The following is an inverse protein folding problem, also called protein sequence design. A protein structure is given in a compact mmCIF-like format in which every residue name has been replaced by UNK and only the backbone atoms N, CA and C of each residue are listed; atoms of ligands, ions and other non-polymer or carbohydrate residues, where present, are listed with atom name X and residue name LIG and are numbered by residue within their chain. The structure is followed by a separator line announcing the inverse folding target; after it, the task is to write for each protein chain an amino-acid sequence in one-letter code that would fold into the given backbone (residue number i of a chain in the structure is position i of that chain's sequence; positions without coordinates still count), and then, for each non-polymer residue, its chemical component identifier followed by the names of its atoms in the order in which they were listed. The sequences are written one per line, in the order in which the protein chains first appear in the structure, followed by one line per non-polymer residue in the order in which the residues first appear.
data_IF_468818982599
#
_entry.id   IF_468818982599
#
_cell.length_a   1.000
_cell.length_b   1.000
_cell.length_c   1.000
_cell.angle_alpha   90.00
_cell.angle_beta   90.00
_cell.angle_gamma   90.00
#
_symmetry.space_group_name_H-M   'P 1'
#
loop_
_entity.id
_entity.type
_entity.pdbx_description
1 polymer ?
#
# COMPACT_ATOMS: atom_id res chain seq x y z
N UNK A 1 16.80 0.63 -5.76
CA UNK A 1 17.23 1.52 -6.97
C UNK A 1 18.18 2.20 -7.40
N UNK A 2 18.72 2.89 -6.04
CA UNK A 2 19.86 4.02 -6.62
C UNK A 2 21.38 3.00 -6.80
N UNK A 3 21.41 1.70 -6.46
CA UNK A 3 22.27 0.55 -6.54
C UNK A 3 22.48 0.09 -8.01
N UNK A 4 21.09 0.04 -8.80
CA UNK A 4 20.79 -1.16 -9.77
C UNK A 4 21.16 0.17 -10.87
N UNK A 5 20.50 1.59 -10.87
CA UNK A 5 21.08 2.50 -11.79
C UNK A 5 22.54 2.84 -11.85
N UNK A 6 23.19 2.20 -10.80
CA UNK A 6 24.92 3.42 -10.83
C UNK A 6 25.52 1.42 -11.96
N UNK A 7 24.54 0.57 -11.45
CA UNK A 7 25.29 -0.61 -11.87
C UNK A 7 24.84 -0.42 -13.82
N UNK A 8 23.65 0.14 -14.01
CA UNK A 8 23.20 -0.08 -15.26
C UNK A 8 23.65 1.20 -16.14
N UNK A 9 24.49 2.10 -15.42
CA UNK A 9 25.25 3.41 -15.39
C UNK A 9 26.65 3.03 -15.99
N UNK A 10 27.18 1.90 -14.80
CA UNK A 10 28.51 1.61 -15.44
C UNK A 10 28.66 0.79 -16.60
N UNK A 11 27.29 -0.23 -16.45
CA UNK A 11 27.52 -1.10 -17.49
C UNK A 11 27.17 -0.48 -19.29
N UNK A 12 26.48 0.60 -19.35
CA UNK A 12 26.08 1.40 -20.31
C UNK A 12 27.42 2.18 -20.91
N UNK A 13 28.24 2.96 -19.79
CA UNK A 13 29.59 3.77 -20.24
C UNK A 13 30.67 2.66 -20.64
N UNK A 14 30.57 1.01 -20.26
CA UNK A 14 31.56 0.01 -21.07
C UNK A 14 31.32 -0.36 -22.23
N UNK A 15 29.45 -0.60 -22.47
CA UNK A 15 29.64 -0.99 -23.61
C UNK A 15 29.30 -0.28 -24.38
N UNK A 16 28.81 -0.75 -26.25
CA UNK A 16 28.84 -0.61 -27.43
C UNK A 16 27.72 0.17 -27.54
N UNK A 17 26.80 0.20 -27.26
CA UNK A 17 25.69 1.09 -27.66
C UNK A 17 25.65 2.48 -27.35
N UNK A 18 25.11 2.75 -28.67
CA UNK A 18 24.91 4.10 -28.96
C UNK A 18 24.08 4.72 -27.66
N UNK A 19 23.80 6.29 -27.76
CA UNK A 19 22.98 6.94 -26.59
C UNK A 19 21.69 6.91 -27.22
N UNK A 20 21.27 6.90 -28.54
CA UNK A 20 20.36 6.77 -29.34
C UNK A 20 19.25 5.31 -29.16
N UNK A 21 19.99 4.39 -29.05
CA UNK A 21 19.65 3.09 -28.79
C UNK A 21 19.04 3.13 -27.34
N UNK A 22 19.46 3.54 -26.40
CA UNK A 22 19.25 3.18 -25.55
C UNK A 22 18.08 4.84 -24.73
N UNK A 23 17.85 5.84 -25.69
CA UNK A 23 17.24 6.63 -25.82
C UNK A 23 15.41 6.24 -26.03
N UNK A 24 15.66 5.44 -26.88
CA UNK A 24 15.19 4.61 -27.85
C UNK A 24 14.32 3.30 -26.79
N UNK A 25 15.04 2.69 -26.26
CA UNK A 25 14.16 1.55 -25.33
C UNK A 25 13.83 2.57 -23.93
N UNK A 26 14.66 3.51 -24.01
CA UNK A 26 13.55 4.60 -22.41
C UNK A 26 12.57 5.02 -23.05
N UNK A 27 12.02 5.62 -23.86
CA UNK A 27 11.19 6.00 -24.35
C UNK A 27 9.69 4.78 -24.37
N UNK A 28 9.90 3.96 -24.81
CA UNK A 28 9.07 2.83 -24.74
C UNK A 28 8.42 2.85 -23.87
N UNK A 29 6.68 2.42 -23.63
CA UNK A 29 6.45 2.41 -22.69
C UNK A 29 6.51 0.51 -21.65
N UNK A 30 7.01 0.85 -20.41
CA UNK A 30 7.04 -0.41 -20.05
C UNK A 30 5.73 -1.18 -20.19
N UNK A 31 5.56 -2.65 -20.46
CA UNK A 31 4.62 -3.25 -20.32
C UNK A 31 4.82 -3.87 -19.44
N UNK A 32 4.00 -4.05 -17.85
CA UNK A 32 3.95 -5.34 -16.78
C UNK A 32 4.12 -6.44 -17.59
N UNK A 33 4.72 -7.07 -17.02
CA UNK A 33 5.59 -7.07 -15.62
C UNK A 33 7.02 -6.33 -16.03
N UNK A 34 7.61 -5.90 -17.39
CA UNK A 34 8.70 -5.60 -17.81
C UNK A 34 9.45 -3.84 -17.20
N UNK A 35 9.78 -3.84 -16.46
CA UNK A 35 10.39 -2.65 -16.28
C UNK A 35 11.37 -1.69 -17.02
N UNK A 36 11.41 -0.47 -17.01
CA UNK A 36 12.59 -0.38 -18.18
C UNK A 36 13.94 -0.88 -17.68
N UNK A 37 14.15 -0.72 -16.71
CA UNK A 37 15.25 -1.51 -16.34
C UNK A 37 15.65 -2.86 -16.98
N UNK A 38 14.70 -3.28 -16.21
CA UNK A 38 14.52 -5.22 -17.08
C UNK A 38 14.59 -4.85 -18.61
N UNK A 39 14.22 -4.00 -18.92
CA UNK A 39 14.27 -3.85 -20.87
C UNK A 39 15.54 -3.50 -20.97
N UNK A 40 16.80 -2.80 -20.27
CA UNK A 40 18.12 -2.17 -20.47
C UNK A 40 18.60 -3.15 -20.43
N UNK A 41 18.78 -4.15 -19.51
CA UNK A 41 19.85 -4.87 -18.95
C UNK A 41 18.89 -6.63 -20.28
N UNK A 42 17.89 -6.98 -20.64
CA UNK A 42 17.79 -7.69 -22.00
C UNK A 42 18.38 -6.99 -22.61
N UNK A 43 18.46 -5.71 -22.98
CA UNK A 43 18.74 -5.52 -24.37
C UNK A 43 20.75 -5.56 -24.32
N UNK A 44 21.41 -5.55 -23.17
CA UNK A 44 22.89 -5.22 -22.77
C UNK A 44 23.22 -6.86 -22.86
N UNK A 45 22.47 -7.55 -22.34
CA UNK A 45 22.48 -9.56 -22.68
C UNK A 45 22.60 -9.78 -24.09
N UNK A 46 21.62 -9.17 -24.68
CA UNK A 46 21.33 -9.36 -26.62
C UNK A 46 22.67 -8.95 -27.14
N UNK A 47 23.29 -8.12 -26.76
CA UNK A 47 24.68 -7.82 -27.39
C UNK A 47 26.01 -8.21 -26.77
N UNK A 48 25.38 -9.16 -25.88
CA UNK A 48 26.91 -9.83 -25.35
C UNK A 48 27.46 -9.25 -24.08
N UNK A 49 27.45 -7.87 -24.20
CA UNK A 49 27.65 -6.94 -23.06
C UNK A 49 27.73 -7.51 -21.38
N UNK A 50 26.66 -8.51 -21.00
CA UNK A 50 26.58 -9.39 -20.23
C UNK A 50 26.13 -10.60 -20.32
N UNK A 51 26.37 -11.18 -19.26
CA UNK A 51 25.74 -12.40 -19.43
C UNK A 51 24.20 -12.84 -19.04
N UNK A 52 23.50 -14.26 -19.57
CA UNK A 52 22.50 -14.84 -18.93
C UNK A 52 22.36 -14.63 -17.05
N UNK A 53 23.55 -15.21 -16.84
CA UNK A 53 23.52 -15.51 -15.25
C UNK A 53 23.66 -13.93 -14.77
N UNK A 54 24.26 -13.27 -15.17
CA UNK A 54 24.70 -11.57 -14.55
C UNK A 54 23.26 -10.60 -15.21
N UNK A 55 22.64 -11.10 -15.91
CA UNK A 55 21.03 -10.66 -16.31
C UNK A 55 19.95 -11.10 -15.09
N UNK A 56 19.59 -12.39 -15.11
CA UNK A 56 18.88 -13.32 -14.35
C UNK A 56 19.42 -12.57 -12.49
N UNK A 57 20.26 -12.47 -12.20
CA UNK A 57 21.22 -12.41 -10.92
C UNK A 57 20.33 -10.59 -10.58
N UNK A 58 20.92 -10.26 -11.87
CA UNK A 58 20.25 -8.26 -11.65
C UNK A 58 18.79 -8.00 -11.84
N UNK A 59 17.69 -9.16 -12.71
CA UNK A 59 16.69 -8.97 -12.80
C UNK A 59 15.82 -9.52 -11.48
N UNK A 60 16.45 -10.46 -10.89
CA UNK A 60 15.52 -11.32 -9.68
C UNK A 60 16.12 -9.95 -8.19
N UNK A 61 17.20 -9.65 -8.63
CA UNK A 61 17.42 -8.56 -7.37
C UNK A 61 16.75 -7.59 -7.29
N UNK A 62 16.75 -6.81 -8.84
CA UNK A 62 15.61 -5.85 -8.93
C UNK A 62 13.89 -6.06 -8.84
N UNK A 63 13.77 -7.63 -9.01
CA UNK A 63 12.16 -7.50 -8.46
C UNK A 63 11.81 -8.04 -7.56
N UNK A 64 12.97 -8.46 -6.56
CA UNK A 64 12.57 -8.48 -5.85
C UNK A 64 12.20 -7.09 -4.12
N UNK A 65 12.99 -6.64 -4.87
CA UNK A 65 13.31 -5.36 -4.12
C UNK A 65 12.38 -4.21 -4.77
N UNK A 66 11.34 -4.40 -5.60
CA UNK A 66 10.60 -3.78 -6.22
C UNK A 66 9.25 -4.32 -6.86
N UNK A 67 8.47 -5.48 -5.82
CA UNK A 67 7.45 -6.23 -5.72
C UNK A 67 5.97 -5.37 -6.15
N UNK A 68 6.12 -4.17 -5.56
CA UNK A 68 4.68 -3.07 -5.28
C UNK A 68 5.37 -1.87 -5.82
N UNK A 69 6.37 -1.54 -6.44
CA UNK A 69 6.42 -0.34 -7.04
C UNK A 69 5.48 0.04 -7.90
N UNK A 70 4.89 -0.33 -8.91
CA UNK A 70 3.69 -0.40 -9.23
C UNK A 70 2.36 0.26 -8.59
N UNK A 71 2.48 0.40 -7.28
CA UNK A 71 1.29 0.59 -6.70
C UNK A 71 2.02 2.19 -6.53
N UNK A 72 2.97 2.91 -6.61
CA UNK A 72 3.45 4.10 -6.24
C UNK A 72 3.06 4.85 -7.66
N UNK A 73 2.58 4.38 -8.91
CA UNK A 73 2.65 4.73 -10.14
C UNK A 73 1.42 5.19 -9.91
N UNK A 74 -0.01 4.58 -9.52
CA UNK A 74 -1.27 4.40 -9.49
C UNK A 74 -2.12 5.69 -8.73
N UNK A 75 -2.38 6.47 -9.49
CA UNK A 75 -3.36 7.91 -8.87
C UNK A 75 -3.79 7.60 -7.83
N UNK A 76 -3.42 8.72 -7.03
CA UNK A 76 -3.64 8.63 -5.73
C UNK A 76 -5.45 8.42 -4.79
N UNK A 77 -6.43 8.42 -5.79
CA UNK A 77 -8.17 7.89 -5.47
C UNK A 77 -8.10 6.36 -5.46
N UNK A 78 -7.33 6.37 -7.02
CA UNK A 78 -7.59 4.66 -7.18
C UNK A 78 -6.88 3.53 -6.51
N UNK A 79 -5.40 4.52 -5.84
CA UNK A 79 -4.66 3.76 -4.41
C UNK A 79 -5.36 3.21 -3.15
N UNK A 80 -5.96 4.92 -2.78
CA UNK A 80 -6.69 4.80 -1.70
C UNK A 80 -8.13 4.94 -1.41
N UNK A 81 -8.89 4.50 -2.44
CA UNK A 81 -10.17 4.15 -2.41
C UNK A 81 -10.97 2.97 -3.30
N UNK A 82 -9.88 2.21 -3.37
CA UNK A 82 -10.14 1.15 -4.88
C UNK A 82 -9.02 -0.01 -4.34
N UNK A 83 -7.63 0.16 -4.40
CA UNK A 83 -6.86 -0.62 -4.19
C UNK A 83 -6.75 -1.96 -3.31
N UNK A 84 -6.64 -1.22 -2.27
CA UNK A 84 -6.67 -1.52 -0.97
C UNK A 84 -7.67 -2.97 -0.40
N UNK A 85 -8.93 -2.32 -0.96
CA UNK A 85 -10.52 -2.88 -0.27
C UNK A 85 -10.14 -4.43 -1.87
N UNK A 86 -10.21 -4.34 -2.86
CA UNK A 86 -10.22 -4.81 -3.80
C UNK A 86 -8.78 -6.33 -3.64
N UNK A 87 -7.91 -5.38 -3.04
CA UNK A 87 -6.65 -6.61 -2.52
C UNK A 87 -6.96 -7.74 -1.35
N UNK A 88 -7.69 -6.87 -0.65
CA UNK A 88 -7.78 -7.71 0.56
C UNK A 88 -9.63 -8.52 0.50
N UNK A 89 -10.29 -8.14 -0.69
CA UNK A 89 -10.82 -9.32 -0.80
C UNK A 89 -10.29 -9.95 -1.68
N UNK A 90 -9.59 -10.33 -2.49
CA UNK A 90 -8.62 -11.34 -3.75
C UNK A 90 -8.22 -11.96 -2.74
N UNK A 91 -7.46 -11.77 -1.69
CA UNK A 91 -6.35 -12.97 -0.53
C UNK A 91 -7.55 -13.49 0.10
N UNK A 92 -9.07 -12.76 0.63
CA UNK A 92 -9.70 -13.39 1.65
C UNK A 92 -11.22 -13.06 0.62
N UNK A 93 -11.76 -13.99 -0.16
CA UNK A 93 -13.28 -13.72 -0.74
C UNK A 93 -14.40 -13.72 0.56
N UNK A 94 -14.40 -14.05 1.76
CA UNK A 94 -14.54 -14.17 2.88
C UNK A 94 -15.45 -12.76 3.25
N UNK A 95 -14.90 -11.59 2.59
CA UNK A 95 -14.76 -10.43 3.16
C UNK A 95 -15.55 -10.04 1.81
N UNK A 96 -16.82 -9.13 2.13
CA UNK A 96 -18.18 -9.11 1.65
C UNK A 96 -17.48 -7.09 0.93
N UNK A 97 -18.00 -7.00 0.05
CA UNK A 97 -17.86 -5.71 -0.25
C UNK A 97 -19.06 -4.78 0.29
N UNK A 98 -18.87 -3.66 1.23
CA UNK A 98 -20.19 -2.96 1.56
C UNK A 98 -20.79 -2.26 0.66
N UNK A 99 -21.77 -2.64 -0.04
CA UNK A 99 -22.96 -1.81 -0.74
C UNK A 99 -24.39 -2.13 -0.39
N UNK A 100 -25.26 -1.64 -0.63
CA UNK A 100 -26.76 -1.09 -0.37
C UNK A 100 -27.11 -2.48 -0.54
N UNK A 101 -26.80 -3.00 -1.69
CA UNK A 101 -27.05 -4.33 -2.18
C UNK A 101 -26.62 -5.34 -1.99
N UNK A 102 -25.26 -5.51 -1.47
CA UNK A 102 -25.04 -6.35 -0.75
C UNK A 102 -25.14 -6.69 0.60
N UNK A 103 -25.31 -5.75 1.46
CA UNK A 103 -25.70 -5.59 2.76
C UNK A 103 -27.09 -5.12 3.20
N UNK A 104 -28.37 -5.66 2.05
CA UNK A 104 -29.46 -5.12 1.80
C UNK A 104 -30.53 -6.05 3.28
N UNK A 105 -29.84 -7.54 2.97
CA UNK A 105 -30.76 -8.54 4.38
C UNK A 105 -29.88 -8.15 5.69
N UNK A 106 -28.91 -7.75 5.40
CA UNK A 106 -27.97 -8.08 6.97
C UNK A 106 -27.86 -6.75 7.64
N UNK A 107 -27.23 -5.70 6.86
CA UNK A 107 -27.82 -4.22 7.11
C UNK A 107 -28.24 -3.46 6.24
N UNK A 108 -29.34 -3.56 6.32
CA UNK A 108 -30.66 -2.48 5.79
C UNK A 108 -30.41 -0.56 5.93
N UNK A 109 -29.85 -0.37 7.08
CA UNK A 109 -29.66 1.05 6.81
C UNK A 109 -27.90 1.84 6.83
N UNK A 110 -27.26 0.83 5.89
CA UNK A 110 -25.96 1.11 5.05
C UNK A 110 -26.03 1.93 4.40
N UNK A 111 -24.91 2.92 4.57
CA UNK A 111 -25.15 4.91 3.78
C UNK A 111 -23.78 4.59 3.58
N UNK A 112 -22.60 3.39 2.86
CA UNK A 112 -21.56 3.65 2.70
C UNK A 112 -20.58 4.26 4.04
N UNK A 113 -20.90 3.64 5.24
CA UNK A 113 -20.36 3.88 6.56
C UNK A 113 -19.15 3.30 6.27
N UNK A 114 -18.27 2.17 5.91
CA UNK A 114 -17.49 1.14 5.91
C UNK A 114 -16.82 0.67 5.13
N UNK A 115 -16.23 -0.15 4.63
CA UNK A 115 -15.79 -0.55 3.41
C UNK A 115 -16.09 -2.69 2.73
N UNK A 116 -15.46 -2.98 4.05
CA UNK A 116 -15.98 -4.32 3.97
C UNK A 116 -17.21 -5.08 5.35
N UNK A 117 -17.68 -5.98 5.02
CA UNK A 117 -18.52 -6.56 5.69
C UNK A 117 -17.78 -7.97 6.14
N UNK A 118 -18.03 -8.58 7.29
CA UNK A 118 -17.63 -10.09 7.88
C UNK A 118 -18.53 -10.59 8.79
N UNK A 119 -19.28 -10.86 8.88
CA UNK A 119 -20.18 -11.97 9.72
C UNK A 119 -20.39 -11.07 10.79
N UNK A 120 -21.19 -10.29 10.91
CA UNK A 120 -21.60 -9.04 11.64
C UNK A 120 -20.31 -7.78 11.86
N UNK A 121 -19.40 -8.36 11.39
CA UNK A 121 -18.07 -7.31 11.77
C UNK A 121 -18.02 -5.90 10.59
N UNK A 122 -18.24 -4.55 10.58
CA UNK A 122 -17.88 -3.66 10.20
C UNK A 122 -16.50 -3.07 10.00
N UNK A 123 -16.19 -3.25 8.56
CA UNK A 123 -14.38 -3.13 8.77
C UNK A 123 -14.17 -1.91 7.63
N UNK A 124 -13.37 -1.57 8.09
CA UNK A 124 -12.78 -0.13 7.21
C UNK A 124 -11.23 -0.37 6.67
N UNK A 125 -11.16 0.00 5.31
CA UNK A 125 -9.64 -0.26 4.76
C UNK A 125 -8.88 0.90 4.60
N UNK A 126 -7.75 0.98 4.67
CA UNK A 126 -6.71 2.11 4.81
C UNK A 126 -5.74 1.73 3.90
N UNK A 127 -4.84 2.30 3.37
CA UNK A 127 -3.69 2.14 2.57
C UNK A 127 -2.29 3.30 2.67
N UNK A 128 -1.49 2.64 3.01
CA UNK A 128 -0.22 4.14 2.63
C UNK A 128 1.06 4.08 2.24
N UNK A 129 1.15 4.38 1.38
CA UNK A 129 2.82 4.34 0.80
C UNK A 129 3.99 4.97 1.01
N UNK A 130 4.64 3.63 1.53
CA UNK A 130 6.19 4.74 2.26
C UNK A 130 6.88 5.35 1.57
N UNK A 131 6.82 6.54 1.30
CA UNK A 131 7.93 7.62 0.64
C UNK A 131 8.51 8.86 1.05
N UNK A 132 9.27 9.23 0.57
CA UNK A 132 10.57 10.16 0.77
C UNK A 132 9.75 11.65 0.80
N UNK A 133 9.45 12.33 1.66
CA UNK A 133 9.22 13.65 0.71
C UNK A 133 10.64 14.53 1.26
N UNK A 134 11.82 14.21 1.37
CA UNK A 134 12.51 15.53 1.26
C UNK A 134 13.46 15.36 0.00
N UNK A 135 13.41 14.08 -1.39
CA UNK A 135 13.00 14.46 -2.73
C UNK A 135 11.85 15.01 -3.83
N UNK A 136 12.29 15.40 -4.92
CA UNK A 136 11.41 15.42 -5.66
C UNK A 136 11.56 14.61 -7.02
N UNK A 137 10.48 14.33 -7.58
CA UNK A 137 10.13 13.26 -8.55
C UNK A 137 8.62 12.86 -8.26
N UNK A 138 8.63 11.74 -9.25
CA UNK A 138 7.48 10.72 -9.16
C UNK A 138 7.13 10.34 -8.03
N UNK A 139 6.18 9.85 -7.31
CA UNK A 139 6.41 8.60 -6.13
C UNK A 139 6.94 7.32 -6.06
N UNK A 140 7.14 7.10 -7.23
CA UNK A 140 8.02 5.67 -7.40
C UNK A 140 9.27 5.77 -7.07
N UNK A 141 9.99 6.87 -7.70
CA UNK A 141 11.08 7.39 -7.94
C UNK A 141 11.72 7.68 -6.11
N UNK A 142 10.89 7.95 -5.62
CA UNK A 142 10.80 8.44 -3.69
C UNK A 142 10.03 7.53 -2.98
N UNK A 143 9.81 5.87 -3.53
CA UNK A 143 9.25 4.74 -2.89
C UNK A 143 10.42 4.24 -1.43
N UNK A 144 10.14 4.12 -0.35
CA UNK A 144 10.93 3.57 0.13
C UNK A 144 10.97 1.86 0.05
N UNK A 145 12.03 1.17 0.22
CA UNK A 145 12.39 0.20 1.04
C UNK A 145 11.72 -0.24 2.24
N UNK A 146 11.26 -1.54 2.84
CA UNK A 146 11.08 -1.47 4.06
C UNK A 146 11.70 -0.84 4.89
N UNK A 147 13.20 -1.54 5.07
CA UNK A 147 14.16 -0.89 5.66
C UNK A 147 14.57 0.35 5.68
N UNK A 148 14.46 0.87 4.65
CA UNK A 148 15.06 2.93 4.25
C UNK A 148 13.56 3.21 5.09
N UNK A 149 12.38 2.65 5.24
CA UNK A 149 10.91 3.48 5.99
C UNK A 149 11.20 3.32 7.37
N UNK A 150 11.48 2.40 7.94
CA UNK A 150 11.70 1.86 8.86
C UNK A 150 12.71 3.17 9.58
N UNK A 151 13.92 3.21 9.09
CA UNK A 151 15.25 3.96 9.68
C UNK A 151 15.06 5.60 8.99
N UNK A 152 14.36 5.42 8.35
CA UNK A 152 13.76 6.96 8.13
C UNK A 152 12.31 7.77 9.32
N UNK A 153 12.71 6.48 10.08
CA UNK A 153 11.49 6.94 11.07
C UNK A 153 9.75 7.40 10.30
N UNK A 154 9.60 6.53 9.35
CA UNK A 154 8.39 7.14 8.43
C UNK A 154 7.27 7.06 9.18
N UNK A 155 6.33 8.14 9.22
CA UNK A 155 4.95 7.95 9.95
C UNK A 155 4.10 7.40 8.53
N UNK A 156 3.47 6.61 8.76
CA UNK A 156 2.18 6.03 7.86
C UNK A 156 1.39 7.05 8.11
N UNK A 157 0.64 7.44 7.35
CA UNK A 157 -0.70 8.66 7.34
C UNK A 157 -2.26 7.82 6.91
N UNK A 158 -2.57 7.79 7.94
CA UNK A 158 -4.13 6.99 7.61
C UNK A 158 -5.03 8.36 7.92
N UNK A 159 -6.13 8.51 6.90
CA UNK A 159 -7.37 9.44 6.92
C UNK A 159 -8.76 9.39 7.21
N UNK A 160 -9.60 9.94 6.96
CA UNK A 160 -11.02 9.60 7.01
C UNK A 160 -11.16 8.11 7.79
N UNK A 161 -10.71 8.29 9.17
CA UNK A 161 -10.81 7.44 10.05
C UNK A 161 -12.19 7.65 11.43
N UNK A 162 -13.24 6.85 10.55
CA UNK A 162 -14.66 7.16 11.29
C UNK A 162 -14.71 5.85 12.32
N UNK A 163 -14.20 5.73 13.53
CA UNK A 163 -13.96 4.68 14.49
C UNK A 163 -15.27 4.47 15.33
N UNK A 164 -16.32 5.32 15.10
CA UNK A 164 -18.14 4.98 15.26
C UNK A 164 -18.52 4.30 14.16
N UNK A 165 -17.69 4.15 12.74
CA UNK A 165 -18.78 3.73 11.73
C UNK A 165 -18.35 2.08 11.64
N UNK A 166 -16.86 1.64 12.15
CA UNK A 166 -16.68 0.83 11.70
C UNK A 166 -15.98 -0.18 13.21
N UNK A 167 -15.94 -1.49 13.18
CA UNK A 167 -15.71 -2.03 14.73
C UNK A 167 -14.38 -2.24 14.41
N UNK A 168 -13.65 -2.49 12.84
CA UNK A 168 -11.90 -3.03 12.85
C UNK A 168 -11.79 -2.04 11.74
N UNK A 169 -10.27 -1.58 11.83
CA UNK A 169 -9.18 -1.64 10.77
C UNK A 169 -8.38 -2.55 10.33
N UNK A 170 -8.65 -2.47 8.67
CA UNK A 170 -7.21 -3.30 8.09
C UNK A 170 -6.01 -1.77 7.39
N UNK A 171 -5.20 -1.91 7.95
CA UNK A 171 -4.34 -0.82 7.74
C UNK A 171 -3.10 -1.40 6.75
N UNK A 172 -2.84 -0.61 5.66
CA UNK A 172 -2.33 -1.56 4.73
C UNK A 172 -0.71 -0.65 4.66
N UNK A 173 0.03 -0.87 4.97
CA UNK A 173 1.36 0.14 4.28
C UNK A 173 2.44 -0.67 3.90
N UNK A 174 2.45 0.12 2.52
CA UNK A 174 3.54 -0.22 1.07
C UNK A 174 4.18 0.35 1.22
N UNK A 175 5.72 -0.26 1.42
CA UNK A 175 6.85 -0.21 0.99
C UNK A 175 7.18 -1.08 -0.18
N UNK A 176 7.93 -0.17 -1.29
CA UNK A 176 8.13 -0.95 -3.23
C UNK A 176 8.78 -2.67 -3.19
N UNK A 177 9.02 -3.14 -1.84
CA UNK A 177 9.35 -4.32 -2.03
C UNK A 177 8.95 -5.13 -0.82
N UNK A 178 7.96 -4.80 0.38
CA UNK A 178 6.87 -5.44 0.32
C UNK A 178 5.46 -4.84 1.18
N UNK A 179 4.59 -5.90 1.40
CA UNK A 179 2.98 -4.79 2.68
C UNK A 179 3.25 -5.33 3.46
N UNK A 180 3.07 -4.21 4.66
CA UNK A 180 2.48 -4.30 5.89
C UNK A 180 1.12 -4.35 6.76
N UNK A 181 0.93 -4.80 7.42
CA UNK A 181 -0.64 -4.92 7.98
C UNK A 181 -0.48 -4.53 9.11
N UNK A 182 -1.25 -3.72 9.83
CA UNK A 182 -2.44 -3.90 10.76
C UNK A 182 -3.08 -3.67 11.08
N UNK A 183 -3.86 -5.06 11.88
CA UNK A 183 -5.30 -4.85 12.11
C UNK A 183 -5.68 -4.35 13.95
N UNK A 184 -6.44 -3.25 13.91
CA UNK A 184 -6.85 -2.37 15.37
C UNK A 184 -8.67 -2.58 15.31
N UNK A 185 -9.19 -2.87 16.63
CA UNK A 185 -10.65 -2.56 16.46
C UNK A 185 -10.39 -0.95 17.02
N UNK A 186 -12.08 -0.65 16.22
CA UNK A 186 -11.97 0.98 16.58
C UNK A 186 -11.67 1.37 18.36
N UNK A 187 -11.82 0.66 18.79
CA UNK A 187 -11.41 0.62 20.64
C UNK A 187 -9.84 0.91 20.77
N UNK A 188 -9.43 0.21 20.46
CA UNK A 188 -7.88 0.25 20.37
C UNK A 188 -7.36 1.52 19.32
N UNK A 189 -7.77 1.69 18.59
CA UNK A 189 -7.44 3.00 17.99
C UNK A 189 -7.74 4.60 18.93
N UNK A 190 -8.50 4.49 19.33
CA UNK A 190 -9.33 5.23 20.38
C UNK A 190 -8.14 5.51 21.45
N UNK A 191 -7.83 4.20 22.48
CA UNK A 191 -6.31 4.16 23.23
C UNK A 191 -5.11 4.57 23.02
N UNK A 192 -4.84 4.80 21.18
CA UNK A 192 -3.80 5.22 21.45
C UNK A 192 -3.23 6.73 21.60
N UNK A 193 -4.63 7.25 22.12
CA UNK A 193 -4.40 8.64 22.03
C UNK A 193 -4.25 9.74 20.75
N UNK A 194 -3.93 8.73 19.09
CA UNK A 194 -3.44 9.13 18.58
C UNK A 194 -4.03 10.02 16.85
N UNK A 195 -5.27 9.90 17.94
CA UNK A 195 -6.83 10.30 17.07
C UNK A 195 -7.00 11.73 16.49
N UNK A 196 -6.20 12.07 15.39
CA UNK A 196 -6.44 13.92 15.35
C UNK A 196 -7.33 14.38 14.20
N UNK A 197 -7.63 15.29 14.50
CA UNK A 197 -8.69 16.15 13.10
C UNK A 197 -8.14 16.31 11.97
N UNK A 198 -9.02 15.83 10.87
CA UNK A 198 -8.26 16.71 9.65
C UNK A 198 -8.50 17.81 9.08
N UNK A 199 -7.55 17.87 8.20
CA UNK A 199 -7.83 19.49 7.37
C UNK A 199 -9.11 19.57 6.41
N UNK A 200 -10.10 19.05 6.53
CA UNK A 200 -11.50 18.74 5.77
C UNK A 200 -12.70 17.61 6.85
N UNK A 201 -13.48 18.70 7.21
CA UNK A 201 -14.77 18.23 7.52
C UNK A 201 -14.41 16.89 9.04
N UNK A 202 -13.98 17.79 10.16
CA UNK A 202 -13.98 16.88 11.23
C UNK A 202 -15.35 16.15 11.78
N UNK A 203 -16.12 16.19 11.22
CA UNK A 203 -18.10 15.98 11.16
C UNK A 203 -18.31 15.51 9.50
N UNK A 204 -18.45 14.27 9.57
CA UNK A 204 -19.05 13.57 8.53
C UNK A 204 -20.57 13.83 9.17
N UNK A 205 -21.62 12.78 8.09
CA UNK A 205 -22.81 12.38 8.45
C UNK A 205 -24.40 13.39 8.09
N UNK A 206 -25.24 13.72 8.69
CA UNK A 206 -26.26 14.63 8.84
C UNK A 206 -26.06 15.83 10.38
N UNK A 207 -26.76 16.97 10.20
CA UNK A 207 -26.00 17.98 11.03
C UNK A 207 -27.26 17.17 12.49
N UNK A 208 -28.57 16.27 12.45
CA UNK A 208 -28.55 15.78 13.17
C UNK A 208 -27.98 14.42 13.77
N UNK A 209 -26.49 14.22 13.14
CA UNK A 209 -25.75 13.16 13.44
C UNK A 209 -24.60 13.02 12.99
N UNK A 210 -23.57 13.79 13.30
CA UNK A 210 -22.73 14.07 12.99
C UNK A 210 -21.45 13.26 12.99
N UNK A 211 -20.66 12.53 12.22
CA UNK A 211 -19.81 11.48 12.55
C UNK A 211 -18.51 12.07 12.58
N UNK A 212 -17.66 11.86 13.70
CA UNK A 212 -16.40 12.41 14.03
C UNK A 212 -15.63 11.48 12.93
N UNK A 213 -14.58 12.43 11.77
CA UNK A 213 -13.55 11.97 10.86
C UNK A 213 -11.98 12.26 11.32
N UNK A 214 -11.50 11.51 11.56
CA UNK A 214 -10.09 11.75 12.09
C UNK A 214 -8.85 11.25 10.98
N UNK A 215 -7.72 11.47 11.70
CA UNK A 215 -6.48 10.94 10.88
C UNK A 215 -5.36 10.94 11.90
N UNK A 216 -4.40 9.70 11.90
CA UNK A 216 -3.15 9.41 12.63
C UNK A 216 -2.04 9.34 11.53
N UNK A 217 -0.96 9.71 12.48
CA UNK A 217 0.45 9.84 11.90
C UNK A 217 1.09 9.05 13.09
N UNK A 218 1.23 7.38 12.92
CA UNK A 218 2.35 6.52 13.41
C UNK A 218 3.26 5.94 12.71
N UNK A 219 4.47 5.47 13.77
CA UNK A 219 5.97 5.54 12.93
C UNK A 219 5.41 3.67 13.38
N UNK A 220 6.40 2.63 12.52
CA UNK A 220 6.40 1.12 12.25
C UNK A 220 5.88 0.59 14.03
N UNK A 221 7.26 1.43 14.66
CA UNK A 221 7.44 1.09 16.34
C UNK A 221 6.09 1.11 17.01
N UNK A 222 5.38 2.45 16.59
CA UNK A 222 4.24 2.48 17.16
C UNK A 222 2.88 1.21 16.58
N UNK A 223 3.32 1.32 15.35
CA UNK A 223 2.10 0.17 15.03
C UNK A 223 2.37 -1.14 15.27
N UNK A 224 3.29 -1.31 15.80
CA UNK A 224 3.89 -3.14 15.91
C UNK A 224 3.08 -3.48 16.74
N UNK A 225 2.06 -3.32 18.30
CA UNK A 225 1.22 -3.71 18.42
C UNK A 225 0.22 -4.51 17.93
N UNK A 226 -0.06 -3.81 16.27
CA UNK A 226 -0.93 -4.32 16.17
C UNK A 226 -0.62 -5.29 14.55
N UNK A 227 0.50 -5.25 14.57
CA UNK A 227 0.81 -6.04 13.41
C UNK A 227 0.67 -7.40 13.67
N UNK A 228 0.12 -7.86 11.77
CA UNK A 228 -0.29 -8.94 11.72
C UNK A 228 0.39 -9.57 9.78
N UNK A 229 1.22 -11.04 10.14
CA UNK A 229 1.18 -11.24 8.56
C UNK A 229 -0.35 -11.51 8.26
N UNK A 230 0.21 -11.73 6.50
CA UNK A 230 -0.66 -11.80 5.89
C UNK A 230 -2.11 -12.87 5.83
N UNK A 231 -1.21 -14.13 6.01
CA UNK A 231 -2.21 -15.05 6.55
C UNK A 231 -2.96 -14.99 7.33
N UNK A 232 -2.48 -14.34 8.66
CA UNK A 232 -3.47 -14.31 9.85
C UNK A 232 -4.29 -13.24 9.78
N UNK A 233 -4.55 -12.20 8.95
CA UNK A 233 -5.06 -10.89 8.78
C UNK A 233 -6.87 -11.34 8.91
N UNK A 234 -7.33 -12.19 8.62
CA UNK A 234 -8.94 -13.01 8.64
C UNK A 234 -8.96 -13.31 10.06
N UNK A 235 -8.12 -14.01 11.08
CA UNK A 235 -7.92 -14.59 12.06
C UNK A 235 -8.42 -13.07 12.99
N UNK A 236 -7.24 -12.39 12.59
CA UNK A 236 -7.14 -11.13 13.74
C UNK A 236 -8.66 -10.19 13.35
N UNK A 237 -8.92 -10.21 12.43
CA UNK A 237 -10.30 -9.38 12.52
C UNK A 237 -11.26 -9.71 12.99
N UNK A 238 -11.59 -11.36 13.08
CA UNK A 238 -12.58 -12.04 13.53
C UNK A 238 -12.43 -11.91 15.48
N UNK A 239 -10.86 -12.19 15.68
CA UNK A 239 -10.66 -11.60 16.89
C UNK A 239 -10.68 -10.35 17.59
N UNK A 240 -10.79 -8.87 16.92
CA UNK A 240 -10.78 -7.84 16.91
C UNK A 240 -12.09 -7.64 17.19
N UNK A 241 -13.09 -7.96 15.96
CA UNK A 241 -14.42 -7.50 15.78
C UNK A 241 -15.18 -8.56 16.84
N UNK A 242 -15.14 -10.00 17.61
CA UNK A 242 -15.94 -10.27 18.78
C UNK A 242 -15.91 -9.37 19.54
N UNK A 243 -15.01 -9.32 19.93
CA UNK A 243 -15.05 -8.17 21.08
C UNK A 243 -16.01 -7.22 21.50
N UNK A 244 -16.66 -6.42 20.47
CA UNK A 244 -17.89 -5.38 20.08
C UNK A 244 -19.36 -6.50 20.14
N UNK A 245 -18.97 -7.52 19.51
CA UNK A 245 -20.78 -7.97 19.45
C UNK A 245 -21.07 -8.65 20.48
N UNK A 246 -20.10 -9.03 21.81
CA UNK A 246 -20.43 -9.70 22.95
C UNK A 246 -20.75 -8.08 24.20
N UNK A 247 -20.98 -7.29 23.56
CA UNK A 247 -20.99 -6.14 24.66
C UNK A 247 -21.86 -5.43 24.13
#
# INVERSE_FOLDING_TARGET
MKQLREKIEELLSNSKCTKEEISSIMREKALYPFSRESRILAYLMSLGEITYDEYAKLDEDYCSRNQFLELFDMAPRTYGQTWGEEYIRKLFPQFVKATKENLADVYPDFDGEFDLWLDGIRIEVKACRANSTKSSGSLASRAYLHTEAHDAGFKYHYQQLKPSCCDVFIWIGTCRDTLLYWILSSDELLKTGKLGSQHRNEHTGTADNPVFEGQVFMTEDELLPFFVNEENILDAVYAKGKSRIDK
#
